data_IF_620129556730
#
_entry.id   IF_620129556730
#
_cell.length_a   1.000
_cell.length_b   1.000
_cell.length_c   1.000
_cell.angle_alpha   90.00
_cell.angle_beta   90.00
_cell.angle_gamma   90.00
#
_symmetry.space_group_name_H-M   'P 1'
#
loop_
_entity.id
_entity.type
_entity.pdbx_description
1 polymer ?
#
# COMPACT_ATOMS: atom_id res chain seq x y z
N UNK A 1 19.41 -53.35 -36.26
CA UNK A 1 20.66 -52.41 -37.32
C UNK A 1 20.60 -50.64 -37.11
N UNK A 2 22.03 -50.32 -37.00
CA UNK A 2 22.38 -49.10 -36.84
C UNK A 2 21.50 -48.23 -35.59
N UNK A 3 22.69 -47.47 -35.16
CA UNK A 3 23.94 -47.17 -34.87
C UNK A 3 24.44 -46.05 -33.86
N UNK A 4 24.93 -46.92 -32.73
CA UNK A 4 25.35 -45.76 -31.55
C UNK A 4 26.34 -44.51 -32.41
N UNK A 5 26.40 -43.24 -31.73
CA UNK A 5 27.88 -42.25 -31.95
C UNK A 5 27.96 -41.61 -30.70
N UNK A 6 28.97 -41.19 -29.66
CA UNK A 6 29.76 -41.28 -28.82
C UNK A 6 30.13 -39.75 -28.79
N UNK A 7 30.42 -39.50 -28.05
CA UNK A 7 30.97 -37.92 -27.12
C UNK A 7 32.24 -38.00 -27.95
N UNK A 8 32.64 -36.29 -28.05
CA UNK A 8 34.25 -35.72 -27.62
C UNK A 8 34.36 -34.71 -26.68
N UNK A 9 35.12 -35.14 -25.34
CA UNK A 9 35.47 -34.46 -24.49
C UNK A 9 37.22 -33.64 -24.59
N UNK A 10 36.95 -32.85 -23.88
CA UNK A 10 37.63 -31.26 -23.88
C UNK A 10 38.97 -30.94 -23.75
N UNK A 11 39.29 -29.72 -24.95
CA UNK A 11 40.49 -29.11 -24.66
C UNK A 11 40.27 -27.82 -24.16
N UNK A 12 41.35 -27.85 -23.24
CA UNK A 12 41.77 -26.50 -22.48
C UNK A 12 42.23 -24.83 -22.92
N UNK A 13 41.42 -24.17 -22.60
CA UNK A 13 41.62 -22.53 -22.79
C UNK A 13 41.79 -21.82 -21.74
N UNK A 14 42.62 -21.30 -21.29
CA UNK A 14 43.57 -20.60 -20.28
C UNK A 14 42.51 -19.15 -20.33
N UNK A 15 42.35 -18.50 -19.43
CA UNK A 15 41.56 -17.11 -19.17
C UNK A 15 42.17 -15.79 -19.52
N UNK A 16 41.56 -14.78 -20.02
CA UNK A 16 42.21 -13.43 -20.64
C UNK A 16 42.05 -12.69 -19.32
N UNK A 17 42.58 -11.80 -18.47
CA UNK A 17 42.58 -10.26 -18.19
C UNK A 17 41.07 -9.73 -17.99
N UNK A 18 41.03 -9.65 -16.64
CA UNK A 18 40.73 -8.50 -15.88
C UNK A 18 40.31 -7.19 -17.21
N UNK A 19 38.69 -7.24 -17.48
CA UNK A 19 37.91 -6.22 -17.45
C UNK A 19 37.57 -5.22 -16.00
N UNK A 20 38.44 -4.28 -15.77
CA UNK A 20 37.96 -3.41 -14.77
C UNK A 20 36.76 -2.46 -15.03
N UNK A 21 35.95 -2.44 -14.29
CA UNK A 21 34.69 -1.98 -14.70
C UNK A 21 35.25 -0.11 -14.49
N UNK A 22 34.85 0.56 -14.96
CA UNK A 22 35.65 1.82 -15.09
C UNK A 22 33.65 2.16 -14.30
N UNK A 23 33.88 2.20 -12.72
CA UNK A 23 32.87 3.05 -12.07
C UNK A 23 32.76 4.56 -12.25
N UNK A 24 32.32 4.93 -13.13
CA UNK A 24 31.81 6.55 -13.23
C UNK A 24 31.07 6.80 -12.13
N UNK A 25 31.82 7.88 -11.26
CA UNK A 25 31.44 8.75 -10.66
C UNK A 25 29.86 9.25 -11.17
N UNK A 26 28.92 9.41 -10.09
CA UNK A 26 27.68 10.11 -10.67
C UNK A 26 28.37 11.67 -10.81
N UNK A 27 27.73 11.81 -11.81
CA UNK A 27 28.01 13.80 -12.29
C UNK A 27 27.55 14.27 -10.91
N UNK A 28 28.80 15.45 -10.81
CA UNK A 28 28.42 16.21 -9.61
C UNK A 28 27.13 17.23 -9.50
N UNK A 29 26.57 17.29 -8.78
CA UNK A 29 25.21 17.92 -8.67
C UNK A 29 25.60 19.40 -9.43
N UNK A 30 25.05 19.68 -10.39
CA UNK A 30 24.97 21.24 -11.26
C UNK A 30 24.45 22.09 -10.31
N UNK A 31 25.58 23.42 -10.14
CA UNK A 31 24.89 24.54 -8.20
C UNK A 31 23.67 24.47 -9.11
N UNK A 32 22.57 24.55 -8.14
CA UNK A 32 21.50 24.89 -7.69
C UNK A 32 21.20 26.59 -8.98
N UNK A 33 20.71 26.26 -9.64
CA UNK A 33 20.35 27.83 -10.54
C UNK A 33 20.42 28.64 -9.01
N UNK A 34 20.63 29.85 -8.61
CA UNK A 34 20.61 30.88 -7.40
C UNK A 34 19.08 31.32 -7.89
N UNK A 35 17.81 31.00 -6.88
CA UNK A 35 16.78 30.98 -6.67
C UNK A 35 16.95 32.51 -5.61
N UNK A 36 17.63 33.52 -5.94
CA UNK A 36 17.72 34.15 -5.26
C UNK A 36 16.47 35.33 -5.61
N UNK A 37 15.48 34.72 -6.40
CA UNK A 37 14.41 36.16 -6.75
C UNK A 37 13.29 34.85 -6.58
N UNK A 38 11.63 34.79 -6.47
CA UNK A 38 10.71 33.88 -6.15
C UNK A 38 10.64 33.32 -5.31
N UNK A 39 9.57 33.36 -4.14
CA UNK A 39 8.39 33.73 -4.24
C UNK A 39 7.92 34.20 -2.57
N UNK A 40 7.31 35.41 -2.57
CA UNK A 40 5.99 35.90 -1.57
C UNK A 40 5.12 35.22 -1.47
N UNK A 41 4.62 34.36 -2.64
CA UNK A 41 3.73 33.80 -2.09
C UNK A 41 3.80 32.15 -2.27
N UNK A 42 2.96 31.37 -1.10
CA UNK A 42 3.65 30.08 -0.36
C UNK A 42 2.99 29.43 -1.85
N UNK A 43 3.50 28.03 -2.03
CA UNK A 43 3.70 27.22 -2.73
C UNK A 43 2.09 26.34 -2.59
N UNK A 44 1.26 26.50 -3.31
CA UNK A 44 -0.34 25.51 -3.14
C UNK A 44 -0.45 24.49 -3.72
N UNK A 45 -0.31 23.81 -3.25
CA UNK A 45 -0.76 22.53 -3.86
C UNK A 45 -2.41 21.90 -3.07
N UNK A 46 -3.09 21.19 -4.16
CA UNK A 46 -4.17 20.11 -4.04
C UNK A 46 -4.04 18.66 -4.06
N UNK A 47 -4.27 18.04 -2.91
CA UNK A 47 -4.32 16.90 -3.06
C UNK A 47 -5.42 15.93 -2.82
N UNK A 48 -5.97 15.32 -4.48
CA UNK A 48 -6.98 14.68 -3.71
C UNK A 48 -7.09 13.12 -4.05
N UNK A 49 -7.46 12.95 -2.60
CA UNK A 49 -8.18 11.48 -1.91
C UNK A 49 -7.37 11.40 -0.97
N UNK A 50 -8.34 10.95 0.24
CA UNK A 50 -7.29 11.15 1.05
C UNK A 50 -7.16 9.42 1.77
N UNK A 51 -6.75 8.95 1.04
CA UNK A 51 -6.32 7.26 0.82
C UNK A 51 -4.73 7.48 1.29
N UNK A 52 -4.28 5.96 0.57
CA UNK A 52 -2.85 5.59 1.38
C UNK A 52 -2.08 6.71 0.20
N UNK A 53 -2.43 6.59 -1.07
CA UNK A 53 -1.46 7.87 -1.74
C UNK A 53 -1.42 8.96 -1.60
N UNK A 54 -2.94 9.73 -1.36
CA UNK A 54 -2.34 11.14 -0.57
C UNK A 54 -2.28 11.68 0.83
N UNK A 55 -2.29 10.74 1.30
CA UNK A 55 -1.70 11.01 3.27
C UNK A 55 -0.67 10.55 2.78
N UNK A 56 0.25 9.19 2.01
CA UNK A 56 1.69 9.69 1.78
C UNK A 56 2.66 10.85 1.15
N UNK A 57 1.32 11.64 0.31
CA UNK A 57 2.43 12.89 -0.91
C UNK A 57 2.26 13.58 0.42
N UNK A 58 0.79 13.71 1.25
CA UNK A 58 0.71 14.83 2.04
C UNK A 58 1.96 14.67 3.08
N UNK A 59 2.44 14.07 3.60
CA UNK A 59 3.87 13.76 4.74
C UNK A 59 4.88 14.37 3.96
N UNK A 60 5.17 13.87 2.82
CA UNK A 60 6.37 13.13 1.94
C UNK A 60 6.52 15.09 1.48
N UNK A 61 5.43 15.56 0.98
CA UNK A 61 5.42 17.45 1.11
C UNK A 61 5.98 17.93 1.95
N UNK A 62 5.19 17.68 3.15
CA UNK A 62 5.81 18.33 4.38
C UNK A 62 6.92 18.45 4.70
N UNK A 63 7.60 17.25 4.19
CA UNK A 63 8.77 16.61 5.08
C UNK A 63 9.67 16.87 4.48
N UNK A 64 9.62 16.74 2.90
CA UNK A 64 10.80 17.00 2.37
C UNK A 64 10.60 18.70 1.79
N UNK A 65 9.73 19.42 2.04
CA UNK A 65 9.68 20.70 1.55
C UNK A 65 10.86 21.81 2.12
N UNK A 66 12.02 22.48 1.68
CA UNK A 66 12.99 23.38 1.98
C UNK A 66 12.55 23.83 3.38
N UNK A 67 13.15 24.10 4.43
CA UNK A 67 12.80 24.68 5.92
C UNK A 67 11.84 26.33 5.31
N UNK A 68 12.46 26.80 4.45
CA UNK A 68 12.18 28.05 4.35
C UNK A 68 11.13 28.64 3.26
N UNK A 69 10.46 27.15 2.70
CA UNK A 69 9.53 27.14 1.90
C UNK A 69 7.97 27.31 2.76
N UNK A 70 7.08 28.77 2.36
CA UNK A 70 5.73 28.74 2.52
C UNK A 70 5.39 27.23 1.55
N UNK A 71 4.24 26.59 2.30
CA UNK A 71 3.39 25.47 1.44
C UNK A 71 2.33 25.38 2.00
N UNK A 72 1.37 25.30 1.67
CA UNK A 72 -0.02 25.22 1.51
C UNK A 72 -0.86 23.94 0.47
N UNK A 73 -1.25 22.83 2.01
CA UNK A 73 -1.73 21.72 1.33
C UNK A 73 -2.96 21.73 1.37
N UNK A 74 -3.82 21.59 0.33
CA UNK A 74 -5.78 21.19 0.61
C UNK A 74 -5.52 20.11 0.25
N UNK A 75 -5.97 19.46 1.00
CA UNK A 75 -6.40 17.97 0.80
C UNK A 75 -7.98 17.44 0.99
N UNK A 76 -8.63 16.99 -0.35
CA UNK A 76 -10.04 17.12 -0.69
C UNK A 76 -10.09 15.48 -0.70
N UNK A 77 -11.21 15.28 0.08
CA UNK A 77 -11.95 13.85 0.06
C UNK A 77 -13.51 14.06 0.34
N UNK A 78 -14.36 13.14 -0.58
CA UNK A 78 -15.46 13.66 -0.16
C UNK A 78 -16.41 12.27 0.99
N UNK A 79 -15.60 11.95 1.32
CA UNK A 79 -15.62 10.59 2.87
C UNK A 79 -14.67 11.03 3.92
N UNK A 80 -13.66 11.67 3.53
CA UNK A 80 -12.65 12.13 4.27
C UNK A 80 -11.91 10.76 4.73
N UNK A 81 -10.65 10.79 5.76
CA UNK A 81 -9.30 10.15 5.86
C UNK A 81 -9.88 8.75 5.88
N UNK A 82 -9.22 7.89 4.80
CA UNK A 82 -9.40 6.17 4.48
C UNK A 82 -11.02 5.97 4.04
N UNK A 83 -11.82 6.92 3.67
CA UNK A 83 -13.12 6.28 3.35
C UNK A 83 -13.27 5.40 2.39
N UNK A 84 -12.47 5.30 1.72
CA UNK A 84 -11.92 4.56 0.39
C UNK A 84 -11.77 3.06 0.40
N UNK A 85 -11.09 2.58 -0.64
CA UNK A 85 -10.75 0.86 -0.95
C UNK A 85 -9.35 1.01 0.30
N UNK A 86 -9.01 2.35 0.61
CA UNK A 86 -7.82 2.25 1.75
C UNK A 86 -8.02 1.94 3.60
N UNK A 87 -8.97 2.25 3.89
CA UNK A 87 -9.33 2.36 4.83
C UNK A 87 -10.36 0.56 5.31
N UNK A 88 -10.69 0.18 4.11
CA UNK A 88 -11.35 -0.87 3.87
C UNK A 88 -10.58 -1.91 4.10
N UNK A 89 -9.17 -2.14 3.45
CA UNK A 89 -8.23 -3.15 3.31
C UNK A 89 -7.97 -4.11 4.17
N UNK A 90 -7.69 -5.41 4.28
CA UNK A 90 -7.26 -6.40 5.07
C UNK A 90 -5.75 -5.98 6.05
N UNK A 91 -5.37 -5.32 5.75
CA UNK A 91 -4.08 -4.62 6.63
C UNK A 91 -2.96 -5.49 6.43
N UNK A 92 -2.83 -6.75 5.71
CA UNK A 92 -1.50 -7.65 5.54
C UNK A 92 -0.94 -7.43 4.90
N UNK A 93 0.52 -6.62 5.78
CA UNK A 93 1.93 -6.14 5.20
C UNK A 93 3.03 -6.64 5.14
N UNK A 94 3.52 -6.96 4.13
CA UNK A 94 4.85 -7.83 3.80
C UNK A 94 5.34 -7.59 2.25
N UNK A 95 6.32 -7.62 1.84
CA UNK A 95 7.29 -7.19 1.36
C UNK A 95 7.60 -7.92 -0.62
N UNK A 96 6.30 -9.39 -0.07
CA UNK A 96 6.60 -10.66 -0.83
C UNK A 96 5.46 -11.13 -2.12
N UNK A 97 5.33 -11.46 -3.06
CA UNK A 97 4.73 -12.02 -4.08
C UNK A 97 3.78 -13.13 -3.57
N UNK A 98 2.91 -13.93 -4.36
CA UNK A 98 2.75 -15.41 -3.89
C UNK A 98 3.53 -16.57 -3.89
N UNK A 99 4.36 -15.94 -4.81
CA UNK A 99 5.77 -16.86 -4.37
C UNK A 99 6.68 -17.00 -3.68
N UNK A 100 6.99 -15.81 -2.77
CA UNK A 100 7.86 -14.97 -2.46
C UNK A 100 9.37 -14.32 -2.56
N UNK A 101 8.80 -14.17 -3.71
CA UNK A 101 9.86 -13.47 -4.18
C UNK A 101 9.89 -12.04 -3.87
N UNK A 102 10.80 -11.51 -3.64
CA UNK A 102 10.66 -9.86 -2.98
C UNK A 102 9.83 -9.08 -4.17
N UNK A 103 9.41 -8.06 -4.42
CA UNK A 103 8.23 -7.51 -5.58
C UNK A 103 9.31 -6.37 -5.49
N UNK A 104 9.00 -5.73 -6.79
CA UNK A 104 9.63 -5.04 -7.21
C UNK A 104 10.05 -3.40 -6.21
N UNK A 105 10.96 -3.24 -5.93
CA UNK A 105 11.64 -2.22 -5.40
C UNK A 105 10.94 -2.68 -3.81
N UNK A 106 10.87 -3.79 -3.72
CA UNK A 106 9.69 -4.04 -2.33
C UNK A 106 10.58 -4.05 -1.09
N UNK A 107 11.69 -3.44 -1.02
CA UNK A 107 13.40 -3.37 -0.43
C UNK A 107 12.90 -1.50 0.22
N UNK A 108 12.73 -1.07 -0.48
CA UNK A 108 12.28 0.88 -0.76
C UNK A 108 11.17 0.73 -0.03
N UNK A 109 9.90 -0.01 -0.71
CA UNK A 109 8.84 0.04 -0.05
C UNK A 109 8.76 -0.38 1.19
N UNK A 110 9.21 -1.73 1.60
CA UNK A 110 9.26 -1.94 2.88
C UNK A 110 9.61 -0.59 3.60
N UNK A 111 10.78 -0.22 3.28
CA UNK A 111 11.78 0.69 4.18
C UNK A 111 10.86 1.99 4.54
N UNK A 112 10.07 2.64 3.75
CA UNK A 112 9.10 3.67 3.74
C UNK A 112 7.69 3.20 4.51
N UNK A 113 7.22 2.72 3.92
CA UNK A 113 5.91 2.29 4.66
C UNK A 113 6.18 1.90 6.43
N UNK A 114 7.57 1.19 6.91
CA UNK A 114 7.60 1.25 7.92
C UNK A 114 8.10 2.18 8.83
N UNK A 115 8.49 3.52 8.12
CA UNK A 115 8.63 4.85 8.82
C UNK A 115 7.30 5.39 8.56
N UNK A 116 6.81 5.50 8.06
CA UNK A 116 5.47 5.95 7.96
C UNK A 116 4.22 5.06 9.01
N UNK A 117 5.03 4.58 9.32
CA UNK A 117 3.76 3.51 10.24
C UNK A 117 4.44 3.74 11.52
N UNK A 118 5.31 3.85 11.89
CA UNK A 118 5.88 4.29 12.98
C UNK A 118 5.62 6.02 13.32
N UNK A 119 5.38 6.77 12.40
CA UNK A 119 4.77 8.36 12.48
C UNK A 119 3.41 7.81 12.95
N UNK A 120 2.46 7.12 12.17
CA UNK A 120 1.19 7.09 12.78
C UNK A 120 0.97 6.11 14.01
N UNK A 121 1.87 5.03 14.69
CA UNK A 121 2.17 5.07 15.87
C UNK A 121 2.32 5.75 17.23
N UNK A 122 3.32 6.63 16.61
CA UNK A 122 4.05 8.02 17.77
C UNK A 122 2.70 8.88 17.96
N UNK A 123 1.93 8.88 16.43
CA UNK A 123 0.76 10.15 16.49
C UNK A 123 -0.25 9.89 17.12
N UNK A 124 -0.97 8.39 16.91
CA UNK A 124 -1.60 8.19 18.66
C UNK A 124 -1.51 7.54 19.27
N UNK A 125 -0.14 7.33 19.89
CA UNK A 125 0.32 7.72 21.22
C UNK A 125 0.31 9.06 22.09
N UNK A 126 0.55 10.13 21.42
CA UNK A 126 0.55 11.63 21.76
C UNK A 126 -0.95 11.84 22.00
N UNK A 127 -2.05 11.15 20.88
CA UNK A 127 -3.63 11.85 21.18
C UNK A 127 -3.61 11.47 22.46
N UNK A 128 -3.65 9.98 22.72
CA UNK A 128 -4.28 9.04 23.91
C UNK A 128 -3.41 9.60 25.16
N UNK A 129 -2.32 10.29 25.36
CA UNK A 129 -1.80 11.04 26.58
C UNK A 129 -2.46 12.99 26.80
N UNK A 130 -3.21 13.33 26.04
CA UNK A 130 -3.68 14.76 25.98
C UNK A 130 -5.30 14.33 25.95
N UNK A 131 -6.12 13.49 26.30
CA UNK A 131 -6.97 13.20 26.34
C UNK A 131 -7.17 12.72 27.92
N UNK A 132 -7.47 13.98 28.86
CA UNK A 132 -7.63 13.50 30.64
C UNK A 132 -8.83 14.52 30.48
N UNK A 133 -9.88 13.28 30.83
CA UNK A 133 -11.29 13.71 31.22
C UNK A 133 -12.34 13.73 30.36
N UNK A 134 -13.08 12.57 30.35
CA UNK A 134 -14.53 12.15 29.95
C UNK A 134 -15.25 11.61 28.82
N UNK A 135 -14.19 10.28 27.48
CA UNK A 135 -14.76 9.72 27.00
C UNK A 135 -14.06 8.39 27.28
N UNK A 136 -15.42 7.68 26.99
CA UNK A 136 -15.39 5.98 27.30
C UNK A 136 -13.87 5.54 27.07
N UNK A 137 -13.08 4.51 27.69
CA UNK A 137 -12.21 4.04 27.86
C UNK A 137 -12.08 3.27 26.61
N UNK A 138 -13.16 2.27 26.19
CA UNK A 138 -13.29 1.41 25.10
C UNK A 138 -13.08 1.77 23.52
N UNK A 139 -13.08 2.99 23.72
CA UNK A 139 -13.09 3.77 22.29
C UNK A 139 -11.41 4.14 22.08
N UNK A 140 -10.59 3.91 23.24
CA UNK A 140 -9.40 4.61 23.26
C UNK A 140 -8.34 3.94 22.79
N UNK A 141 -8.11 2.57 22.40
CA UNK A 141 -6.99 1.99 22.22
C UNK A 141 -6.83 1.12 20.96
N UNK A 142 -7.78 1.96 20.00
CA UNK A 142 -7.81 1.37 18.40
C UNK A 142 -6.58 0.93 17.66
N UNK A 143 -5.60 -0.41 17.76
CA UNK A 143 -4.65 -0.48 17.27
C UNK A 143 -4.09 -0.18 15.90
N UNK A 144 -3.29 0.34 15.71
CA UNK A 144 -2.50 1.07 14.40
C UNK A 144 -2.17 -0.72 13.51
N UNK A 145 -1.23 -0.99 14.80
CA UNK A 145 -0.27 -2.22 13.74
C UNK A 145 -0.55 -3.67 14.75
N UNK A 146 -0.43 -4.94 14.66
CA UNK A 146 -0.28 -5.95 15.10
C UNK A 146 0.96 -6.44 14.76
N UNK A 147 2.04 -6.62 15.59
CA UNK A 147 3.63 -7.48 15.04
C UNK A 147 3.35 -8.48 15.53
N UNK A 148 2.53 -9.61 14.75
CA UNK A 148 2.23 -11.08 14.78
C UNK A 148 2.78 -11.80 14.05
N UNK A 149 3.18 -11.01 13.06
CA UNK A 149 3.86 -11.95 11.66
C UNK A 149 2.34 -12.48 10.68
N UNK A 150 2.96 -12.78 9.54
CA UNK A 150 1.85 -13.52 8.69
C UNK A 150 2.35 -14.89 8.34
N UNK A 151 1.58 -16.19 8.18
CA UNK A 151 1.86 -17.36 7.86
C UNK A 151 1.23 -17.69 6.66
N UNK A 152 2.10 -18.15 5.80
CA UNK A 152 1.32 -18.51 3.99
C UNK A 152 1.58 -19.88 3.78
N UNK A 153 0.82 -21.01 3.93
CA UNK A 153 0.68 -22.12 3.39
C UNK A 153 0.99 -22.41 2.49
N UNK A 154 1.79 -23.21 2.29
CA UNK A 154 2.10 -23.71 0.46
C UNK A 154 0.48 -24.51 -0.04
N UNK A 155 0.15 -23.84 -0.94
CA UNK A 155 -0.93 -23.82 -2.00
C UNK A 155 -0.32 -24.35 -3.54
N UNK A 156 0.92 -24.70 -4.10
CA UNK A 156 1.37 -24.95 -5.00
C UNK A 156 2.74 -25.83 -5.06
N UNK A 157 2.43 -27.25 -4.73
CA UNK A 157 3.91 -27.98 -4.94
C UNK A 157 4.83 -27.36 -6.32
N UNK A 158 4.43 -26.78 -7.62
CA UNK A 158 4.80 -26.97 -9.10
C UNK A 158 5.70 -25.87 -8.87
N UNK A 159 5.92 -24.74 -7.69
CA UNK A 159 6.58 -23.89 -7.65
C UNK A 159 7.23 -23.86 -6.63
N UNK A 160 7.63 -25.01 -5.57
CA UNK A 160 7.89 -24.94 -4.37
C UNK A 160 9.71 -25.11 -4.39
N UNK A 161 10.28 -25.08 -5.55
CA UNK A 161 11.30 -25.25 -5.86
C UNK A 161 11.81 -23.56 -5.63
N UNK A 162 11.35 -22.95 -6.01
CA UNK A 162 11.20 -21.82 -6.55
C UNK A 162 11.04 -20.97 -5.50
N UNK A 163 10.08 -20.93 -4.57
CA UNK A 163 10.07 -20.59 -3.16
C UNK A 163 11.01 -20.29 -2.26
N UNK A 164 11.35 -21.83 -2.12
CA UNK A 164 12.92 -22.29 -1.47
C UNK A 164 13.80 -21.37 -1.54
N UNK A 165 14.11 -21.02 -2.73
CA UNK A 165 15.34 -20.20 -3.62
C UNK A 165 15.28 -18.76 -3.16
N UNK A 166 13.53 -18.56 -3.47
CA UNK A 166 13.43 -17.19 -2.93
C UNK A 166 13.35 -16.65 -1.56
N UNK A 167 13.38 -17.83 -0.15
CA UNK A 167 13.20 -17.57 0.84
C UNK A 167 14.58 -17.30 1.14
N UNK A 168 15.56 -18.09 0.59
CA UNK A 168 17.39 -17.62 0.87
C UNK A 168 17.62 -16.39 0.45
N UNK A 169 17.22 -15.54 -0.74
CA UNK A 169 17.16 -14.10 -0.55
C UNK A 169 15.91 -13.37 -0.27
N UNK A 170 15.59 -13.72 0.81
CA UNK A 170 14.30 -12.77 1.54
C UNK A 170 15.13 -11.51 1.59
N UNK A 171 13.84 -10.41 2.48
CA UNK A 171 14.41 -9.32 3.01
C UNK A 171 14.93 -9.50 4.48
N UNK A 172 16.75 -9.03 4.91
CA UNK A 172 16.51 -9.39 6.09
C UNK A 172 15.39 -8.75 7.09
N UNK A 173 14.76 -7.44 6.68
CA UNK A 173 14.19 -6.70 7.25
C UNK A 173 12.63 -7.17 7.86
N UNK A 174 12.35 -8.41 7.09
CA UNK A 174 11.52 -8.69 6.76
C UNK A 174 11.52 -10.43 6.58
N UNK A 175 12.09 -11.09 7.45
CA UNK A 175 12.60 -12.73 6.79
C UNK A 175 11.25 -13.37 6.77
N UNK A 176 11.60 -14.89 6.17
CA UNK A 176 10.66 -15.97 5.60
C UNK A 176 11.66 -17.46 5.99
N UNK A 177 10.60 -18.03 7.10
CA UNK A 177 10.65 -19.09 7.67
C UNK A 177 10.21 -19.81 7.00
N UNK A 178 10.51 -21.73 6.33
CA UNK A 178 9.77 -22.20 6.55
C UNK A 178 9.32 -23.22 7.14
N UNK A 179 8.21 -23.48 7.51
CA UNK A 179 7.84 -24.10 8.67
C UNK A 179 7.22 -25.55 8.14
N UNK A 180 7.57 -26.68 9.00
CA UNK A 180 6.44 -27.71 8.81
C UNK A 180 5.45 -27.64 9.35
N UNK A 181 4.70 -28.97 9.77
CA UNK A 181 3.48 -28.91 9.99
C UNK A 181 3.32 -28.94 11.39
N UNK A 182 4.07 -29.24 12.23
CA UNK A 182 4.08 -29.29 13.56
C UNK A 182 4.85 -28.12 14.17
N UNK A 183 5.88 -27.16 13.71
CA UNK A 183 6.40 -25.86 13.39
C UNK A 183 4.89 -24.86 13.31
N UNK A 184 4.12 -25.25 12.54
CA UNK A 184 3.29 -24.21 11.97
C UNK A 184 2.05 -24.47 13.24
N UNK A 185 1.51 -25.54 13.17
CA UNK A 185 0.32 -26.01 14.64
C UNK A 185 0.88 -25.20 16.39
N UNK A 186 2.31 -25.17 16.38
CA UNK A 186 2.80 -24.54 17.40
C UNK A 186 1.89 -22.99 17.46
N UNK A 187 1.97 -22.42 16.22
CA UNK A 187 2.04 -20.78 15.94
C UNK A 187 0.45 -21.07 16.07
N UNK A 188 -0.37 -21.35 15.33
CA UNK A 188 -2.01 -21.29 15.04
C UNK A 188 -2.45 -23.15 15.44
N UNK A 189 -2.66 -23.47 16.48
CA UNK A 189 -3.54 -24.94 16.63
C UNK A 189 -4.82 -25.16 15.66
N UNK A 190 -4.28 -26.75 15.28
CA UNK A 190 -5.32 -27.12 14.10
C UNK A 190 -5.43 -26.69 13.09
N UNK A 191 -4.39 -25.86 12.95
CA UNK A 191 -3.78 -25.33 11.35
C UNK A 191 -3.59 -26.39 10.48
N UNK A 192 -4.20 -26.57 9.20
CA UNK A 192 -4.31 -27.28 7.95
C UNK A 192 -3.25 -27.45 6.66
N UNK A 193 -2.03 -27.60 6.89
CA UNK A 193 -1.29 -27.07 6.05
C UNK A 193 -1.41 -28.11 4.08
N UNK A 194 -2.04 -27.80 3.31
CA UNK A 194 -2.25 -28.58 2.14
C UNK A 194 -0.97 -29.65 1.89
N UNK A 195 0.49 -29.16 1.42
CA UNK A 195 1.61 -29.59 1.17
C UNK A 195 2.42 -29.68 2.21
N UNK A 196 2.19 -29.96 3.90
CA UNK A 196 3.14 -30.12 5.14
C UNK A 196 3.73 -28.93 5.11
N UNK A 197 4.14 -27.70 4.68
CA UNK A 197 4.78 -26.57 4.58
C UNK A 197 4.30 -24.81 4.35
N UNK A 198 4.55 -24.31 5.05
CA UNK A 198 3.89 -22.89 5.38
C UNK A 198 5.49 -22.12 4.90
N UNK A 199 5.13 -20.51 4.76
CA UNK A 199 6.30 -19.84 4.62
C UNK A 199 6.02 -18.75 5.93
N UNK A 200 6.43 -18.60 7.40
CA UNK A 200 6.51 -17.38 8.39
C UNK A 200 6.80 -16.35 8.01
N UNK A 201 6.05 -14.95 7.97
CA UNK A 201 7.16 -13.83 8.13
C UNK A 201 7.11 -12.99 9.54
N UNK A 202 7.90 -13.26 9.96
CA UNK A 202 7.88 -13.07 11.63
C UNK A 202 7.72 -11.42 11.82
N UNK A 203 8.03 -10.72 10.86
CA UNK A 203 7.98 -9.05 10.99
C UNK A 203 6.98 -8.58 10.03
N UNK A 204 6.23 -9.46 9.21
CA UNK A 204 4.97 -8.96 8.51
C UNK A 204 4.05 -8.54 9.54
N UNK A 205 2.76 -7.61 8.84
CA UNK A 205 2.02 -7.11 9.85
C UNK A 205 0.46 -7.14 10.07
N UNK A 206 -0.08 -7.18 10.13
CA UNK A 206 -1.88 -7.00 10.38
C UNK A 206 -2.06 -5.49 10.89
N UNK A 207 -2.69 -4.39 9.97
CA UNK A 207 -2.49 -3.11 9.81
C UNK A 207 -4.03 -3.13 9.75
N UNK A 208 -4.42 -2.48 11.18
CA UNK A 208 -6.12 -1.68 11.00
C UNK A 208 -5.77 -0.32 10.04
N UNK A 209 -6.89 -0.58 9.10
CA UNK A 209 -5.81 0.71 7.68
C UNK A 209 -6.70 1.50 7.94
N UNK A 210 -8.08 1.92 8.49
CA UNK A 210 -8.83 3.18 9.20
C UNK A 210 -8.09 4.01 10.02
N UNK A 211 -7.26 2.63 10.96
CA UNK A 211 -6.82 3.84 12.15
C UNK A 211 -5.60 4.49 12.05
N UNK A 212 -4.21 3.53 11.11
CA UNK A 212 -3.50 3.52 10.35
C UNK A 212 -3.41 5.12 9.23
N UNK A 213 -4.53 5.52 8.88
CA UNK A 213 -4.69 6.55 7.91
C UNK A 213 -4.97 7.74 8.69
N UNK A 214 -6.15 7.75 9.78
CA UNK A 214 -6.16 8.66 10.72
C UNK A 214 -5.10 9.00 11.35
N UNK A 215 -4.33 8.26 11.52
CA UNK A 215 -3.22 8.29 12.44
C UNK A 215 -2.03 9.20 12.19
N UNK A 216 -2.06 8.49 10.67
CA UNK A 216 -0.71 8.97 9.86
C UNK A 216 -1.47 10.72 9.43
N UNK A 217 -2.95 11.04 9.14
CA UNK A 217 -2.90 12.33 9.11
C UNK A 217 -2.75 12.98 10.27
N UNK A 218 -3.22 12.76 11.54
CA UNK A 218 -2.46 12.95 13.03
C UNK A 218 -1.03 13.38 12.56
N UNK A 219 -0.57 12.61 12.09
CA UNK A 219 1.32 12.78 12.27
C UNK A 219 1.61 14.45 11.24
N UNK A 220 0.43 13.89 10.08
CA UNK A 220 0.70 15.51 9.05
C UNK A 220 0.38 16.49 9.59
N UNK A 221 -0.50 16.70 10.76
CA UNK A 221 -1.10 17.66 11.64
C UNK A 221 0.05 18.14 12.51
N UNK A 222 0.61 17.02 12.81
CA UNK A 222 1.92 17.56 13.94
C UNK A 222 2.93 18.32 13.45
N UNK A 223 3.73 17.13 12.51
CA UNK A 223 4.66 17.94 11.38
C UNK A 223 4.40 19.54 11.15
N UNK A 224 3.04 19.86 10.91
CA UNK A 224 2.69 20.99 10.20
C UNK A 224 2.83 22.56 11.80
N UNK A 225 2.40 21.39 13.32
CA UNK A 225 2.85 22.47 14.30
C UNK A 225 4.13 22.49 14.68
N UNK A 226 4.76 21.57 14.55
CA UNK A 226 6.18 21.52 14.77
C UNK A 226 6.76 22.83 13.42
N UNK A 227 6.80 22.86 12.74
CA UNK A 227 6.87 23.50 11.75
C UNK A 227 6.97 25.39 11.86
N UNK A 228 5.81 25.86 12.77
CA UNK A 228 5.60 26.79 13.55
C UNK A 228 6.39 27.43 14.33
N UNK A 229 7.94 27.19 14.16
CA UNK A 229 8.63 28.13 14.79
C UNK A 229 9.66 29.18 14.04
N UNK A 230 9.69 30.13 14.61
CA UNK A 230 10.34 31.66 13.90
C UNK A 230 10.76 31.63 12.99
N UNK A 231 11.72 30.87 13.10
CA UNK A 231 12.77 30.55 11.71
C UNK A 231 12.35 29.43 10.67
N UNK A 232 11.17 29.66 10.79
CA UNK A 232 10.95 28.72 9.65
C UNK A 232 9.46 29.01 8.56
N UNK A 233 9.68 28.08 7.42
CA UNK A 233 8.29 28.86 6.21
C UNK A 233 7.05 28.15 7.01
N UNK A 234 5.94 28.76 6.60
CA UNK A 234 4.69 28.56 7.24
C UNK A 234 4.46 27.69 6.32
N UNK A 235 4.24 26.53 7.17
CA UNK A 235 3.41 24.95 6.72
C UNK A 235 1.89 24.78 7.28
N UNK A 236 1.11 24.63 6.07
CA UNK A 236 -0.13 24.72 6.37
C UNK A 236 -0.80 23.06 5.96
N UNK A 237 -1.80 22.47 6.65
CA UNK A 237 -2.80 21.68 5.83
C UNK A 237 -3.96 21.99 6.34
N UNK A 238 -4.98 21.63 5.19
CA UNK A 238 -6.36 21.90 5.33
C UNK A 238 -7.03 20.42 4.40
N UNK A 239 -8.00 19.78 5.70
CA UNK A 239 -8.94 18.46 5.06
C UNK A 239 -10.23 19.06 4.68
N UNK A 240 -10.40 19.50 3.23
CA UNK A 240 -12.01 19.50 2.54
C UNK A 240 -12.75 18.35 2.45
N UNK A 241 -13.61 17.86 3.06
CA UNK A 241 -14.76 16.93 3.05
C UNK A 241 -15.82 17.59 1.57
N UNK A 242 -15.39 17.40 0.70
CA UNK A 242 -15.66 17.66 -0.58
C UNK A 242 -15.80 16.57 -1.78
N UNK A 243 -17.16 16.62 -2.66
CA UNK A 243 -16.80 15.80 -3.75
C UNK A 243 -16.26 16.81 -4.75
N UNK A 244 -15.55 16.22 -5.33
CA UNK A 244 -14.26 16.75 -7.02
C UNK A 244 -15.33 16.18 -7.80
N UNK A 245 -15.83 17.13 -9.05
CA UNK A 245 -16.38 16.45 -10.46
C UNK A 245 -15.32 16.96 -11.31
N UNK A 246 -14.84 17.26 -11.58
CA UNK A 246 -13.71 18.30 -12.40
C UNK A 246 -11.98 18.16 -12.24
N UNK A 247 -11.43 18.39 -13.36
CA UNK A 247 -10.10 19.05 -12.34
C UNK A 247 -9.85 20.44 -13.01
N UNK A 248 -10.88 20.91 -13.50
CA UNK A 248 -10.94 22.66 -13.65
C UNK A 248 -10.89 23.51 -12.67
N UNK A 249 -11.78 22.88 -11.42
CA UNK A 249 -12.08 23.41 -10.47
C UNK A 249 -10.74 23.96 -9.50
N UNK A 250 -9.70 23.62 -9.76
CA UNK A 250 -8.57 23.92 -9.18
C UNK A 250 -7.84 24.91 -10.07
N UNK A 251 -7.79 24.87 -10.99
CA UNK A 251 -7.16 25.80 -12.12
C UNK A 251 -7.16 27.56 -11.77
N UNK A 252 -6.05 27.90 -11.62
CA UNK A 252 -5.90 29.12 -11.48
C UNK A 252 -5.38 29.43 -9.59
N UNK A 253 -5.90 28.59 -8.44
CA UNK A 253 -5.84 28.36 -7.50
C UNK A 253 -4.26 27.87 -6.97
N UNK A 254 -4.05 27.08 -7.72
CA UNK A 254 -2.86 25.64 -6.94
C UNK A 254 -1.76 25.81 -8.02
N UNK A 255 -0.36 25.66 -7.51
CA UNK A 255 0.49 25.59 -8.35
C UNK A 255 0.89 24.19 -8.72
N UNK A 256 0.38 23.29 -8.00
CA UNK A 256 0.04 21.53 -8.31
C UNK A 256 -1.28 20.94 -7.93
N UNK A 257 -1.59 20.35 -8.88
CA UNK A 257 -2.86 19.29 -8.58
C UNK A 257 -2.60 17.71 -8.48
N UNK A 258 -2.49 17.27 -7.11
CA UNK A 258 -2.21 15.98 -7.12
C UNK A 258 -3.32 14.43 -6.86
N UNK A 259 -3.52 13.52 -8.08
CA UNK A 259 -5.09 12.51 -8.35
C UNK A 259 -4.75 11.98 -7.91
N UNK A 260 -5.14 11.56 -6.68
CA UNK A 260 -4.87 10.25 -5.79
C UNK A 260 -6.15 9.88 -5.54
N UNK A 261 -7.19 9.97 -6.29
CA UNK A 261 -8.67 9.45 -6.13
C UNK A 261 -9.20 8.07 -6.43
N UNK A 262 -7.83 6.84 -6.21
CA UNK A 262 -8.01 5.64 -6.73
C UNK A 262 -9.09 5.47 -7.66
N UNK A 263 -9.80 4.10 -7.62
CA UNK A 263 -11.26 3.90 -8.43
C UNK A 263 -11.84 5.29 -9.16
N UNK A 264 -12.49 6.10 -8.12
CA UNK A 264 -13.29 6.97 -8.47
C UNK A 264 -12.53 8.62 -9.57
N UNK A 265 -11.10 7.81 -9.57
CA UNK A 265 -10.27 8.73 -10.89
C UNK A 265 -10.83 8.63 -12.31
N UNK A 266 -12.19 7.22 -12.52
CA UNK A 266 -12.71 7.65 -13.63
C UNK A 266 -14.19 8.24 -13.93
N UNK A 267 -14.57 8.86 -12.80
CA UNK A 267 -15.74 10.19 -12.43
C UNK A 267 -15.43 11.26 -13.49
N UNK A 268 -13.64 11.43 -12.92
CA UNK A 268 -13.66 12.92 -13.95
C UNK A 268 -13.15 12.56 -15.35
N UNK A 269 -14.05 13.60 -15.90
CA UNK A 269 -14.03 13.69 -17.14
C UNK A 269 -13.05 13.66 -17.96
N UNK A 270 -12.08 14.76 -17.62
CA UNK A 270 -10.60 14.91 -18.05
C UNK A 270 -10.04 13.57 -18.48
N UNK A 271 -10.19 12.41 -16.91
CA UNK A 271 -9.42 11.81 -17.06
C UNK A 271 -10.01 10.06 -17.52
N UNK A 272 -11.68 10.13 -17.50
CA UNK A 272 -12.48 8.77 -17.75
C UNK A 272 -12.00 8.23 -19.08
N UNK A 273 -11.70 6.62 -19.05
CA UNK A 273 -10.96 6.30 -20.18
C UNK A 273 -9.82 6.39 -20.98
N UNK A 274 -8.85 7.32 -20.11
CA UNK A 274 -7.56 7.59 -20.50
C UNK A 274 -6.50 6.53 -20.11
N UNK A 275 -6.71 6.06 -18.49
CA UNK A 275 -5.84 5.70 -17.93
C UNK A 275 -6.10 3.87 -18.15
N UNK A 276 -4.89 2.82 -18.15
CA UNK A 276 -5.18 1.63 -17.97
C UNK A 276 -5.15 1.15 -16.79
N UNK A 277 -6.34 1.74 -16.17
CA UNK A 277 -6.84 1.00 -15.01
C UNK A 277 -8.30 0.09 -14.82
N UNK A 278 -8.34 -1.22 -14.21
CA UNK A 278 -9.45 -1.94 -13.82
C UNK A 278 -9.96 -1.64 -12.67
N UNK A 279 -11.57 -1.71 -12.53
CA UNK A 279 -12.02 -1.42 -11.40
C UNK A 279 -12.07 -3.04 -10.88
N UNK A 280 -11.77 -3.41 -9.51
CA UNK A 280 -12.20 -4.25 -8.67
C UNK A 280 -12.98 -4.43 -7.42
N UNK A 281 -13.87 -4.50 -7.34
CA UNK A 281 -14.69 -4.84 -6.06
C UNK A 281 -14.16 -5.84 -5.09
N UNK A 282 -13.63 -5.59 -3.93
CA UNK A 282 -13.76 -6.61 -2.82
C UNK A 282 -14.42 -7.03 -1.81
N UNK A 283 -14.89 -7.66 -1.32
CA UNK A 283 -15.69 -7.55 0.25
C UNK A 283 -14.75 -8.37 1.23
N UNK A 284 -15.02 -7.76 2.33
CA UNK A 284 -14.35 -8.71 3.58
C UNK A 284 -15.50 -9.09 4.55
N UNK A 285 -15.68 -10.10 4.87
CA UNK A 285 -16.54 -10.03 6.06
C UNK A 285 -15.80 -10.29 7.56
N UNK A 286 -16.33 -9.75 8.35
CA UNK A 286 -16.12 -9.68 9.93
C UNK A 286 -16.80 -10.95 10.31
N UNK A 287 -15.90 -11.74 10.95
CA UNK A 287 -16.04 -12.79 11.77
C UNK A 287 -15.67 -12.71 13.25
N UNK A 288 -16.47 -13.20 14.18
CA UNK A 288 -16.23 -12.88 16.15
C UNK A 288 -16.55 -14.42 16.03
N UNK A 289 -15.76 -14.48 17.66
CA UNK A 289 -15.67 -15.80 18.01
C UNK A 289 -16.45 -15.85 19.33
N UNK A 290 -17.67 -16.56 19.31
CA UNK A 290 -19.11 -16.21 20.40
C UNK A 290 -18.38 -16.19 21.72
N UNK A 291 -19.09 -15.35 22.65
CA UNK A 291 -18.46 -15.15 24.19
C UNK A 291 -18.35 -16.71 24.85
N UNK A 292 -19.32 -17.52 24.65
CA UNK A 292 -19.23 -18.90 25.46
C UNK A 292 -18.32 -19.87 25.14
N UNK A 293 -17.53 -19.33 23.82
CA UNK A 293 -16.32 -20.13 23.65
C UNK A 293 -15.41 -19.78 24.15
N UNK A 294 -14.28 -20.69 25.24
CA UNK A 294 -13.74 -20.74 26.11
C UNK A 294 -12.27 -20.32 25.41
N UNK A 295 -11.65 -21.15 24.04
CA UNK A 295 -10.43 -20.91 23.34
C UNK A 295 -10.89 -20.18 22.04
N UNK A 296 -9.69 -18.81 22.27
CA UNK A 296 -9.87 -17.70 21.45
C UNK A 296 -8.79 -17.91 20.58
N UNK A 297 -8.46 -17.24 19.48
CA UNK A 297 -7.53 -17.14 18.36
C UNK A 297 -6.20 -16.99 19.41
N UNK A 298 -5.04 -17.52 19.16
CA UNK A 298 -3.95 -17.67 19.90
C UNK A 298 -3.52 -16.16 19.76
N UNK A 299 -2.92 -15.41 20.48
CA UNK A 299 -2.86 -14.18 21.29
C UNK A 299 -1.49 -13.78 20.76
N UNK A 300 -0.64 -14.52 20.31
CA UNK A 300 0.56 -14.19 19.34
C UNK A 300 0.67 -15.07 18.02
N UNK A 301 -0.69 -15.58 17.86
CA UNK A 301 -0.74 -16.44 16.61
C UNK A 301 -0.77 -15.30 15.42
N UNK A 302 0.01 -15.68 14.13
CA UNK A 302 0.10 -14.56 13.30
C UNK A 302 -1.35 -14.59 12.25
N UNK A 303 -1.54 -13.48 11.02
CA UNK A 303 -2.09 -13.43 10.20
C UNK A 303 -2.17 -14.86 8.99
N UNK A 304 -2.86 -15.21 8.52
CA UNK A 304 -2.69 -16.58 7.66
C UNK A 304 -2.90 -15.90 6.15
N UNK A 305 -2.10 -15.77 5.16
CA UNK A 305 -2.10 -15.90 3.82
C UNK A 305 -2.35 -16.42 3.01
N UNK A 306 -3.71 -16.91 2.42
CA UNK A 306 -3.87 -18.20 1.95
C UNK A 306 -5.20 -17.38 0.61
N UNK A 307 -5.75 -18.60 -0.03
CA UNK A 307 -6.63 -17.98 -1.19
C UNK A 307 -7.84 -16.96 -0.55
N UNK A 308 -8.17 -17.32 0.47
CA UNK A 308 -8.87 -16.33 1.42
C UNK A 308 -8.44 -16.52 2.67
N UNK A 309 -7.61 -14.93 3.11
CA UNK A 309 -6.80 -14.52 3.73
C UNK A 309 -7.60 -14.14 5.04
N UNK A 310 -7.15 -14.49 6.40
CA UNK A 310 -7.71 -14.04 7.30
C UNK A 310 -6.47 -13.14 8.07
N UNK A 311 -7.22 -11.75 8.48
CA UNK A 311 -6.66 -10.88 8.90
C UNK A 311 -7.18 -10.85 10.71
N UNK A 312 -6.25 -11.19 11.23
CA UNK A 312 -6.36 -10.90 13.16
C UNK A 312 -6.59 -9.91 13.42
N UNK A 313 -7.74 -9.16 13.93
CA UNK A 313 -7.86 -8.01 14.36
C UNK A 313 -7.70 -8.03 15.94
N UNK A 314 -7.63 -9.38 16.50
CA UNK A 314 -8.05 -9.73 17.99
C UNK A 314 -7.95 -11.40 18.54
N UNK A 315 -8.01 -11.41 19.75
CA UNK A 315 -8.27 -13.06 19.82
C UNK A 315 -9.37 -13.19 19.69
N UNK A 316 -10.60 -12.64 19.67
CA UNK A 316 -11.88 -12.98 19.09
C UNK A 316 -13.06 -12.28 17.98
N UNK A 317 -11.98 -11.61 17.08
CA UNK A 317 -12.29 -11.07 15.90
C UNK A 317 -11.31 -11.11 14.60
N UNK A 318 -11.75 -11.93 13.76
CA UNK A 318 -11.06 -11.80 12.51
C UNK A 318 -11.68 -11.30 11.21
N UNK A 319 -11.05 -10.53 10.57
CA UNK A 319 -11.57 -10.34 8.87
C UNK A 319 -10.90 -11.62 7.82
N UNK A 320 -11.92 -12.20 7.02
CA UNK A 320 -11.76 -12.94 5.57
C UNK A 320 -12.30 -11.95 4.52
N UNK A 321 -11.11 -12.40 3.93
CA UNK A 321 -11.48 -11.73 2.72
C UNK A 321 -10.49 -12.40 1.60
N UNK A 322 -10.50 -11.53 0.41
CA UNK A 322 -11.32 -10.69 -0.32
C UNK A 322 -12.13 -11.25 -1.44
N UNK A 323 -13.13 -11.15 -1.94
CA UNK A 323 -13.80 -11.43 -3.11
C UNK A 323 -13.39 -10.73 -4.05
N UNK A 324 -13.12 -11.28 -6.11
CA UNK A 324 -12.89 -10.31 -6.93
C UNK A 324 -14.02 -9.96 -7.53
N UNK A 325 -14.71 -8.95 -7.64
CA UNK A 325 -15.89 -8.27 -8.65
C UNK A 325 -15.10 -7.65 -9.64
N UNK A 326 -14.59 -7.98 -10.87
CA UNK A 326 -14.18 -6.96 -11.34
C UNK A 326 -15.02 -6.35 -12.50
N UNK A 327 -14.36 -5.30 -12.74
CA UNK A 327 -15.45 -4.20 -13.55
C UNK A 327 -16.81 -3.93 -12.70
N UNK A 328 -16.66 -4.01 -11.56
CA UNK A 328 -17.47 -2.96 -10.50
C UNK A 328 -17.58 -1.67 -10.66
N UNK A 329 -18.45 -0.77 -10.86
CA UNK A 329 -18.70 0.50 -10.34
C UNK A 329 -18.87 0.74 -9.33
N UNK A 330 -19.13 -0.03 -7.97
CA UNK A 330 -19.81 -0.24 -6.79
C UNK A 330 -18.72 0.38 -5.73
N UNK A 331 -18.79 1.45 -5.39
CA UNK A 331 -17.43 2.30 -4.77
C UNK A 331 -18.54 2.36 -3.15
N UNK A 332 -19.45 1.92 -2.99
CA UNK A 332 -19.96 2.29 -1.50
C UNK A 332 -19.18 1.10 -0.56
N UNK A 333 -18.71 1.98 0.76
CA UNK A 333 -18.59 1.08 1.58
C UNK A 333 -19.38 0.07 2.19
N UNK A 334 -20.81 -0.20 2.07
CA UNK A 334 -21.78 -0.63 1.89
C UNK A 334 -21.78 -1.41 1.67
N UNK A 335 -22.22 -3.47 2.54
CA UNK A 335 -22.77 -4.32 2.13
C UNK A 335 -23.91 -4.90 1.80
N UNK A 336 -24.48 -5.52 0.68
CA UNK A 336 -25.94 -5.34 1.07
C UNK A 336 -26.04 -6.93 1.70
N UNK A 337 -27.01 -7.34 2.16
CA UNK A 337 -27.34 -8.76 2.62
C UNK A 337 -27.06 -10.01 1.75
N UNK A 338 -27.40 -9.92 0.54
CA UNK A 338 -27.24 -10.52 -0.35
C UNK A 338 -25.77 -10.62 -1.16
N UNK A 339 -24.72 -9.86 -0.96
CA UNK A 339 -23.86 -9.85 -0.93
C UNK A 339 -23.06 -9.95 -0.31
N UNK A 340 -23.16 -9.86 1.23
CA UNK A 340 -22.47 -10.33 2.57
C UNK A 340 -22.85 -11.95 2.18
N UNK A 341 -24.05 -12.85 1.73
CA UNK A 341 -24.03 -13.83 1.63
C UNK A 341 -23.51 -14.96 0.38
N UNK A 342 -23.36 -13.96 -0.88
CA UNK A 342 -22.47 -14.34 -1.75
C UNK A 342 -20.87 -14.48 -1.37
N UNK A 343 -20.53 -13.55 -0.48
CA UNK A 343 -19.22 -13.54 -0.18
C UNK A 343 -18.35 -14.76 1.11
N UNK A 344 -20.08 -14.62 1.91
CA UNK A 344 -19.20 -15.59 3.10
C UNK A 344 -19.50 -17.11 1.88
N UNK A 345 -20.44 -17.52 1.52
CA UNK A 345 -20.31 -18.86 0.81
C UNK A 345 -19.13 -18.64 -0.17
N UNK A 346 -18.32 -17.72 -0.87
CA UNK A 346 -16.87 -17.89 -1.60
C UNK A 346 -15.97 -18.15 -0.56
N UNK A 347 -15.99 -17.49 1.06
CA UNK A 347 -15.06 -17.19 1.30
C UNK A 347 -14.43 -18.08 2.70
N UNK A 348 -15.34 -18.67 3.25
CA UNK A 348 -15.16 -19.80 4.05
C UNK A 348 -15.44 -20.81 3.68
N UNK A 349 -15.45 -21.42 2.47
CA UNK A 349 -14.91 -22.94 2.51
C UNK A 349 -13.06 -22.85 2.11
N UNK A 350 -12.95 -21.38 1.34
CA UNK A 350 -11.32 -21.56 1.28
C UNK A 350 -10.51 -21.01 2.89
N UNK A 351 -11.27 -20.31 3.76
CA UNK A 351 -10.61 -20.35 4.94
C UNK A 351 -10.27 -21.11 6.06
N UNK A 352 -11.69 -22.16 6.01
CA UNK A 352 -11.60 -23.44 6.33
C UNK A 352 -11.28 -24.28 6.02
N UNK A 353 -10.32 -24.38 4.75
CA UNK A 353 -9.76 -25.38 4.34
C UNK A 353 -8.14 -24.84 4.91
N UNK A 354 -7.89 -24.22 5.28
CA UNK A 354 -6.78 -23.42 6.18
C UNK A 354 -6.55 -23.58 7.92
N UNK A 355 -7.68 -23.10 8.12
CA UNK A 355 -8.24 -22.83 9.79
C UNK A 355 -9.47 -23.33 10.03
N UNK A 356 -9.64 -24.54 10.04
CA UNK A 356 -11.36 -25.81 10.00
C UNK A 356 -11.55 -24.95 11.17
N UNK A 357 -11.14 -24.13 12.02
CA UNK A 357 -12.15 -23.68 14.14
C UNK A 357 -12.97 -22.48 13.02
N UNK A 358 -12.59 -21.73 11.98
CA UNK A 358 -13.12 -20.57 11.82
C UNK A 358 -14.57 -21.00 11.24
N UNK A 359 -14.95 -22.61 11.06
CA UNK A 359 -16.44 -23.05 11.01
C UNK A 359 -17.69 -22.77 12.35
N UNK A 360 -17.08 -22.37 13.59
CA UNK A 360 -17.33 -22.16 15.05
C UNK A 360 -17.24 -20.26 15.03
N UNK A 361 -17.16 -19.88 13.81
CA UNK A 361 -16.83 -18.47 14.48
C UNK A 361 -18.21 -18.10 13.56
N UNK A 362 -19.02 -16.80 14.12
CA UNK A 362 -20.35 -15.90 13.44
C UNK A 362 -19.98 -14.82 12.81
N UNK A 363 -20.63 -14.54 11.65
CA UNK A 363 -20.45 -13.96 10.82
C UNK A 363 -21.35 -12.29 11.62
N UNK A 364 -21.24 -11.75 11.56
CA UNK A 364 -21.08 -9.99 12.41
C UNK A 364 -21.31 -8.80 11.84
N UNK A 365 -20.87 -9.25 10.24
CA UNK A 365 -21.14 -7.52 9.42
C UNK A 365 -20.01 -8.18 8.24
N UNK A 366 -19.76 -6.86 7.09
CA UNK A 366 -19.21 -7.17 5.78
C UNK A 366 -18.61 -5.41 5.19
N UNK A 367 -18.04 -5.60 4.62
CA UNK A 367 -17.53 -4.17 4.15
C UNK A 367 -16.85 -4.58 3.05
N UNK A 368 -16.84 -3.01 1.95
CA UNK A 368 -16.35 -3.26 0.78
C UNK A 368 -15.60 -2.60 -0.06
N UNK A 369 -14.51 -2.42 -0.76
CA UNK A 369 -13.54 -1.49 -1.11
C UNK A 369 -13.37 -1.58 -3.22
N UNK A 370 -13.47 -0.50 -3.37
CA UNK A 370 -13.34 -0.91 -4.76
C UNK A 370 -12.10 -0.49 -5.60
N UNK A 371 -11.60 -1.17 -5.90
CA UNK A 371 -9.84 -1.53 -6.02
C UNK A 371 -9.55 -0.70 -7.47
N UNK A 372 -8.55 0.23 -7.88
CA UNK A 372 -8.06 0.86 -9.04
C UNK A 372 -7.08 -0.60 -9.24
N UNK A 373 -7.43 -1.30 -10.25
CA UNK A 373 -6.26 -2.50 -10.59
C UNK A 373 -5.33 -1.21 -11.43
N UNK A 374 -4.03 -1.91 -11.70
CA UNK A 374 -3.38 -1.20 -12.45
C UNK A 374 -3.05 -2.56 -13.89
N UNK A 375 -2.40 -2.16 -15.23
CA UNK A 375 -1.83 -3.50 -15.60
C UNK A 375 -1.27 -4.49 -15.53
N UNK A 376 -0.96 -5.40 -15.33
CA UNK A 376 -0.02 -6.08 -15.07
C UNK A 376 1.13 -6.36 -16.16
N UNK A 377 2.43 -6.12 -15.91
CA UNK A 377 3.28 -5.85 -17.00
C UNK A 377 4.60 -6.76 -16.38
N UNK A 378 5.80 -7.39 -16.79
CA UNK A 378 7.27 -7.80 -16.28
C UNK A 378 7.48 -7.70 -15.24
N UNK A 379 7.27 -6.43 -14.42
CA UNK A 379 7.71 -6.16 -13.01
C UNK A 379 6.52 -6.65 -12.10
N UNK A 380 5.29 -7.10 -12.76
CA UNK A 380 3.85 -7.31 -11.81
C UNK A 380 3.06 -6.01 -11.91
N UNK A 381 1.79 -6.09 -10.77
CA UNK A 381 0.88 -4.70 -11.00
C UNK A 381 1.04 -3.67 -10.77
N UNK A 382 2.23 -2.82 -11.36
CA UNK A 382 2.73 -1.48 -10.52
C UNK A 382 1.89 -0.31 -10.64
N UNK A 383 2.01 0.33 -9.72
CA UNK A 383 0.93 1.97 -9.78
C UNK A 383 1.51 2.91 -10.90
N UNK A 384 0.54 3.87 -11.30
CA UNK A 384 0.72 4.68 -11.90
C UNK A 384 0.97 6.08 -11.23
N UNK A 385 1.98 6.21 -11.68
CA UNK A 385 2.85 8.03 -11.38
C UNK A 385 2.74 9.09 -12.96
N UNK A 386 3.02 10.03 -12.15
CA UNK A 386 3.63 10.87 -13.39
C UNK A 386 2.50 11.86 -13.79
N UNK A 387 2.97 13.21 -14.40
CA UNK A 387 2.33 14.33 -14.95
C UNK A 387 1.20 13.99 -15.57
N UNK A 388 0.36 14.96 -15.75
CA UNK A 388 -1.06 14.24 -16.51
C UNK A 388 -1.56 16.04 -17.17
N UNK A 389 -0.58 16.75 -17.47
CA UNK A 389 -0.74 17.78 -18.12
C UNK A 389 -1.20 17.63 -19.46
N UNK A 390 -1.16 16.39 -20.10
CA UNK A 390 -1.31 16.23 -21.17
C UNK A 390 -2.90 16.03 -21.72
N UNK A 391 -3.51 15.93 -20.51
CA UNK A 391 -4.89 15.61 -20.23
C UNK A 391 -5.84 16.58 -19.84
N UNK A 392 -5.25 17.80 -19.86
CA UNK A 392 -5.86 18.86 -19.47
C UNK A 392 -5.81 19.87 -20.44
N UNK A 393 -5.57 19.93 -21.79
CA UNK A 393 -5.37 20.45 -23.12
C UNK A 393 -3.76 21.43 -22.76
N UNK A 394 -4.21 22.86 -23.22
CA UNK A 394 -2.82 24.00 -23.52
C UNK A 394 -3.50 24.93 -22.68
N UNK A 395 -2.18 25.38 -22.29
CA UNK A 395 -2.80 26.37 -21.36
C UNK A 395 -2.92 26.78 -19.99
N UNK A 396 -2.18 25.89 -18.78
CA UNK A 396 -2.80 25.45 -17.39
C UNK A 396 -1.66 26.68 -16.82
N UNK A 397 -1.91 27.19 -15.86
CA UNK A 397 -1.54 27.75 -14.41
C UNK A 397 -0.40 26.63 -13.73
N UNK A 398 -1.07 25.48 -13.74
CA UNK A 398 -0.76 24.87 -12.55
C UNK A 398 -0.13 23.65 -13.32
N UNK A 399 0.32 22.45 -12.53
CA UNK A 399 0.60 21.33 -12.89
C UNK A 399 -0.13 20.30 -12.39
N UNK A 400 -0.55 19.00 -13.24
CA UNK A 400 -1.43 17.61 -12.87
C UNK A 400 0.05 16.89 -12.78
N UNK A 401 -0.52 16.26 -11.20
CA UNK A 401 0.15 15.18 -11.42
C UNK A 401 -0.83 14.13 -10.98
N UNK A 402 -0.63 12.69 -11.10
CA UNK A 402 -1.12 11.28 -10.95
C UNK A 402 -0.71 10.65 -10.13
N UNK A 403 -1.20 9.87 -8.81
CA UNK A 403 -1.06 9.00 -8.01
C UNK A 403 -1.94 7.79 -7.88
N UNK A 404 -1.75 7.06 -8.47
CA UNK A 404 -2.89 5.71 -8.29
C UNK A 404 -2.70 4.54 -8.82
N UNK A 405 -3.84 4.09 -9.06
CA UNK A 405 -3.45 2.35 -9.04
C UNK A 405 -2.95 1.43 -8.50
N UNK A 406 -2.90 1.52 -7.48
CA UNK A 406 -2.67 0.98 -5.85
C UNK A 406 -2.87 -0.41 -6.08
N UNK A 407 -3.78 -0.70 -6.50
CA UNK A 407 -4.31 -2.27 -6.59
C UNK A 407 -4.66 -2.95 -5.46
N UNK A 408 -4.13 -4.02 -5.07
CA UNK A 408 -4.27 -5.03 -3.94
C UNK A 408 -2.91 -4.79 -2.84
N UNK A 409 -2.01 -4.10 -3.16
CA UNK A 409 -0.59 -4.04 -2.58
C UNK A 409 -0.54 -2.47 -2.10
N UNK A 410 -1.35 -1.47 -2.20
CA UNK A 410 -1.35 -0.48 -1.52
C UNK A 410 -0.56 -0.15 -0.75
N UNK A 411 -1.11 -0.90 0.38
CA UNK A 411 -0.14 -0.86 1.93
C UNK A 411 1.43 -0.79 1.97
N UNK A 412 1.56 -1.45 0.87
CA UNK A 412 3.21 -1.86 0.66
C UNK A 412 3.47 -0.61 -0.30
N UNK A 413 2.98 -0.13 -1.31
CA UNK A 413 3.46 0.61 -2.24
C UNK A 413 3.72 2.69 -2.10
N UNK A 414 2.83 2.24 -0.76
CA UNK A 414 2.19 4.17 -0.83
C UNK A 414 2.88 4.87 -0.31
N UNK A 415 4.26 4.33 0.43
CA UNK A 415 5.38 5.01 1.24
C UNK A 415 6.52 5.67 0.32
N UNK A 416 6.73 4.78 -0.39
CA UNK A 416 7.65 5.16 -0.91
C UNK A 416 7.68 5.67 -2.33
N UNK A 417 6.33 5.15 -3.33
CA UNK A 417 5.49 5.90 -3.86
C UNK A 417 5.39 7.65 -3.54
N UNK A 418 4.60 7.51 -2.36
CA UNK A 418 4.31 9.18 -2.27
C UNK A 418 5.30 10.03 -1.96
N UNK A 419 6.53 9.68 -1.69
CA UNK A 419 7.78 10.33 -1.76
C UNK A 419 8.44 10.57 -3.17
N UNK A 420 8.36 9.34 -3.96
CA UNK A 420 8.82 9.80 -5.50
C UNK A 420 7.71 11.26 -6.00
N UNK A 421 6.57 11.03 -5.54
CA UNK A 421 5.61 11.96 -6.19
C UNK A 421 6.10 13.38 -5.64
N UNK A 422 5.42 13.52 -4.34
CA UNK A 422 6.51 14.49 -3.41
C UNK A 422 7.61 15.11 -4.38
N UNK A 423 8.51 14.68 -4.29
CA UNK A 423 9.92 14.84 -5.15
C UNK A 423 9.48 15.46 -6.19
N UNK A 424 8.42 14.85 -7.10
CA UNK A 424 8.31 15.24 -8.57
C UNK A 424 8.01 16.93 -8.67
N UNK A 425 6.65 16.45 -7.31
CA UNK A 425 5.91 17.90 -7.31
C UNK A 425 6.94 19.26 -7.18
N UNK A 426 7.95 18.79 -5.75
CA UNK A 426 8.25 20.18 -5.03
C UNK A 426 9.66 20.22 -6.34
N UNK A 427 10.17 19.55 -7.04
CA UNK A 427 10.96 19.57 -7.99
C UNK A 427 10.49 20.15 -9.39
N UNK A 428 9.19 19.89 -9.68
CA UNK A 428 8.77 20.20 -11.26
C UNK A 428 9.24 19.55 -11.82
N UNK A 429 9.23 18.35 -11.61
CA UNK A 429 10.34 17.25 -12.75
C UNK A 429 9.78 16.08 -12.76
N UNK A 430 9.36 15.06 -13.39
CA UNK A 430 8.58 13.85 -14.21
C UNK A 430 9.89 13.32 -14.04
N UNK A 431 11.36 13.51 -14.25
CA UNK A 431 12.55 12.30 -14.26
C UNK A 431 12.75 11.78 -13.18
N UNK A 432 12.46 12.37 -12.22
CA UNK A 432 12.96 11.71 -10.87
C UNK A 432 11.91 10.62 -10.17
N UNK A 433 11.28 10.18 -11.51
CA UNK A 433 10.27 8.76 -10.99
C UNK A 433 10.22 7.93 -12.39
N UNK A 434 10.73 7.11 -11.71
CA UNK A 434 11.33 5.39 -11.98
C UNK A 434 10.32 5.59 -13.70
N UNK A 435 11.10 5.02 -14.65
CA UNK A 435 9.97 4.83 -16.02
C UNK A 435 9.12 3.63 -15.91
N UNK A 436 9.29 2.58 -15.13
CA UNK A 436 8.76 1.66 -14.64
C UNK A 436 6.94 2.05 -14.59
N UNK A 437 6.88 3.10 -13.65
CA UNK A 437 5.97 3.91 -13.38
C UNK A 437 5.31 4.83 -13.92
N UNK A 438 5.63 5.34 -15.21
CA UNK A 438 5.28 6.23 -16.22
C UNK A 438 5.16 5.62 -17.45
N UNK A 439 6.08 4.41 -17.43
CA UNK A 439 5.68 3.46 -18.93
C UNK A 439 3.98 3.37 -19.35
N UNK A 440 2.81 3.23 -18.49
CA UNK A 440 1.40 3.66 -18.80
C UNK A 440 1.18 4.47 -19.90
N UNK A 441 2.15 5.88 -20.01
CA UNK A 441 1.54 6.39 -20.68
C UNK A 441 1.99 6.05 -22.47
N UNK A 442 2.44 5.02 -22.77
CA UNK A 442 3.07 4.71 -23.60
C UNK A 442 2.15 3.59 -24.49
N UNK A 443 1.22 3.00 -23.46
CA UNK A 443 0.19 1.70 -23.36
C UNK A 443 -0.71 3.09 -24.33
N UNK A 444 -0.74 2.49 -25.89
CA UNK A 444 -2.28 3.14 -26.70
C UNK A 444 -3.75 2.11 -26.04
N UNK A 445 -4.49 3.43 -25.48
CA UNK A 445 -5.74 2.73 -24.83
C UNK A 445 -6.78 1.85 -25.55
#
# INVERSE_FOLDING_TARGET
MRSLNLWPTPNSFSPPLSVVYNYSLPPSPSPLRSHHSLTQHPLRCAVLGAGYAGLSVVWHLLKHSPKELNIRIDLYDEVGIGGGASGVSGGLLHPYSPKVKLLWEGSQCWKETMKLLRVAEEASLSYSNDCIVGESAEDMKAFVAQKRGILRPATDLKNMTKVIDNVKTCLPSCRVETLNNKEAQILVPDLCLPFTTAFYMPEALCINSQNYLQALFRGCENLVKESSTLDSGQKQLTLHKRSIHRLSEFEGEYDAVIVCLGAKVNILPEICGRLPLRTCRGVIAHLELPDYRREAYPEGGPSILSDAWIAVQGPRSLDVGSTWEWKSINSSPNVSTDEASKALEELLPKASAIYPGIKDWVFTGARAGLRAMPPVTSHGSLPLLGCIDDFMGRNHSCKYWLFGGLGSRGLLYHGWLGNLMAHAVLSCNEEVIPSELTSWKNIKP
#
